data_IF_729001831441
#
_entry.id   IF_729001831441
#
_cell.length_a   1.000
_cell.length_b   1.000
_cell.length_c   1.000
_cell.angle_alpha   90.00
_cell.angle_beta   90.00
_cell.angle_gamma   90.00
#
_symmetry.space_group_name_H-M   'P 1'
#
loop_
_entity.id
_entity.type
_entity.pdbx_description
1 polymer ?
#
# COMPACT_ATOMS: atom_id res chain seq x y z
N UNK A 1 74.08 26.55 -0.56
CA UNK A 1 72.59 26.14 0.50
C UNK A 1 71.96 25.48 -0.42
N UNK A 2 71.40 24.82 -0.89
CA UNK A 2 70.23 23.83 -1.64
C UNK A 2 68.85 23.93 -0.95
N UNK A 3 68.24 25.21 -1.30
CA UNK A 3 66.86 25.38 -0.66
C UNK A 3 66.26 24.11 -1.45
N UNK A 4 65.89 22.70 -1.15
CA UNK A 4 64.69 21.42 -1.20
C UNK A 4 63.18 22.47 -0.63
N UNK A 5 62.57 22.99 -2.23
CA UNK A 5 61.46 23.24 -1.93
C UNK A 5 60.75 21.77 -1.79
N UNK A 6 60.29 21.45 -0.66
CA UNK A 6 59.24 20.37 -0.90
C UNK A 6 57.71 20.64 -0.74
N UNK A 7 57.50 20.49 -2.41
CA UNK A 7 56.31 21.49 -2.81
C UNK A 7 55.18 19.59 -2.45
N UNK A 8 54.20 20.10 -0.99
CA UNK A 8 53.51 19.39 -0.55
C UNK A 8 52.19 19.52 -1.91
N UNK A 9 52.33 18.48 -2.80
CA UNK A 9 50.68 17.71 -3.43
C UNK A 9 50.09 17.66 -2.45
N UNK A 10 49.24 18.61 -2.34
CA UNK A 10 47.27 18.63 -1.81
C UNK A 10 46.66 17.81 -2.46
N UNK A 11 47.16 16.32 -3.01
CA UNK A 11 45.87 15.25 -3.80
C UNK A 11 44.62 16.26 -2.84
N UNK A 12 43.72 16.90 -3.17
CA UNK A 12 42.61 16.85 -3.11
C UNK A 12 41.88 15.48 -3.78
N UNK A 13 41.74 14.86 -2.40
CA UNK A 13 40.90 13.68 -2.59
C UNK A 13 39.39 14.13 -3.60
N UNK A 14 39.24 14.17 -4.77
CA UNK A 14 37.82 14.59 -5.17
C UNK A 14 37.37 13.34 -4.41
N UNK A 15 36.41 13.20 -3.69
CA UNK A 15 35.61 11.91 -3.36
C UNK A 15 34.32 12.06 -4.46
N UNK A 16 34.29 11.86 -5.66
CA UNK A 16 33.71 11.84 -6.41
C UNK A 16 32.48 10.85 -5.46
N UNK A 17 31.52 11.34 -4.49
CA UNK A 17 30.32 10.99 -4.35
C UNK A 17 29.40 10.21 -5.00
N UNK A 18 29.87 8.85 -5.62
CA UNK A 18 29.19 7.97 -5.91
C UNK A 18 27.72 8.10 -5.36
N UNK A 19 26.74 9.42 -6.18
CA UNK A 19 25.47 9.64 -5.41
C UNK A 19 25.12 7.96 -6.28
N UNK A 20 24.35 7.15 -5.31
CA UNK A 20 23.44 6.12 -5.92
C UNK A 20 22.75 6.49 -6.30
N UNK A 21 22.24 6.71 -7.74
CA UNK A 21 20.97 7.53 -8.19
C UNK A 21 19.92 5.78 -7.37
N UNK A 22 19.49 6.68 -7.29
CA UNK A 22 18.53 5.84 -6.61
C UNK A 22 17.70 4.70 -7.56
N UNK A 23 17.59 3.68 -7.33
CA UNK A 23 17.50 3.09 -8.71
C UNK A 23 16.00 2.65 -8.85
N UNK A 24 15.81 3.32 -10.14
CA UNK A 24 14.53 3.70 -10.77
C UNK A 24 13.64 2.15 -10.13
N UNK A 25 12.97 2.19 -9.27
CA UNK A 25 12.47 1.58 -8.39
C UNK A 25 11.64 0.79 -10.00
N UNK A 26 12.22 -0.63 -10.07
CA UNK A 26 12.43 -1.58 -11.24
C UNK A 26 10.71 -1.78 -11.52
N UNK A 27 10.02 -1.38 -12.37
CA UNK A 27 8.82 -1.45 -12.70
C UNK A 27 8.00 -2.62 -12.82
N UNK A 28 9.60 -3.69 -12.79
CA UNK A 28 8.89 -5.25 -12.58
C UNK A 28 8.58 -5.48 -11.27
N UNK A 29 9.10 -4.88 -10.69
CA UNK A 29 9.28 -5.44 -8.97
C UNK A 29 7.58 -5.03 -8.56
N UNK A 30 7.29 -3.88 -9.41
CA UNK A 30 6.00 -3.32 -8.76
C UNK A 30 4.94 -3.77 -9.61
N UNK A 31 5.06 -4.34 -10.55
CA UNK A 31 3.83 -5.20 -11.47
C UNK A 31 3.90 -6.90 -11.60
N UNK A 32 4.89 -7.01 -10.99
CA UNK A 32 5.10 -8.75 -10.86
C UNK A 32 3.55 -9.34 -11.03
N UNK A 33 3.03 -9.14 -9.79
CA UNK A 33 1.57 -9.81 -9.60
C UNK A 33 0.67 -10.06 -10.50
N UNK A 34 0.72 -9.02 -11.64
CA UNK A 34 0.11 -8.73 -12.81
C UNK A 34 0.12 -9.90 -14.12
N UNK A 35 1.86 -10.59 -14.12
CA UNK A 35 2.40 -10.84 -15.19
C UNK A 35 1.60 -12.42 -15.36
N UNK A 36 2.21 -12.95 -16.82
CA UNK A 36 1.32 -13.91 -17.17
C UNK A 36 2.75 -14.90 -17.17
N UNK A 37 3.06 -16.46 -16.59
CA UNK A 37 4.02 -17.13 -16.52
C UNK A 37 4.59 -17.52 -17.60
N UNK A 38 3.65 -18.26 -18.65
CA UNK A 38 4.00 -18.49 -19.89
C UNK A 38 4.47 -17.59 -20.64
N UNK A 39 4.39 -15.95 -20.43
CA UNK A 39 5.27 -15.30 -21.71
C UNK A 39 6.47 -14.80 -20.94
N UNK A 40 6.02 -14.38 -19.34
CA UNK A 40 7.00 -13.85 -18.65
C UNK A 40 8.36 -14.47 -17.90
N UNK A 41 7.98 -15.94 -17.13
CA UNK A 41 8.12 -16.96 -16.66
C UNK A 41 8.24 -16.36 -15.00
N UNK A 42 7.60 -15.20 -14.65
CA UNK A 42 6.81 -15.32 -13.19
C UNK A 42 5.60 -14.94 -12.98
N UNK A 43 5.45 -16.08 -11.68
CA UNK A 43 3.98 -16.75 -11.53
C UNK A 43 3.25 -15.19 -10.78
N UNK A 44 2.48 -14.56 -11.85
CA UNK A 44 1.56 -13.89 -11.40
C UNK A 44 0.13 -13.80 -11.49
N UNK A 45 -0.93 -13.35 -11.50
CA UNK A 45 -2.68 -13.36 -11.63
C UNK A 45 -2.63 -13.31 -12.78
N UNK A 46 -2.12 -13.22 -13.84
CA UNK A 46 -2.18 -13.06 -15.36
C UNK A 46 -3.45 -11.96 -15.63
N UNK A 47 -3.52 -11.13 -14.81
CA UNK A 47 -4.48 -9.89 -14.92
C UNK A 47 -4.45 -9.02 -16.27
N UNK A 48 -3.78 -9.27 -16.94
CA UNK A 48 -4.10 -8.15 -18.38
C UNK A 48 -4.32 -9.49 -19.29
N UNK A 49 -4.15 -10.71 -19.50
CA UNK A 49 -4.82 -11.45 -20.39
C UNK A 49 -6.17 -11.67 -19.75
N UNK A 50 -6.23 -11.91 -18.59
CA UNK A 50 -8.14 -11.87 -18.19
C UNK A 50 -8.75 -10.49 -18.61
N UNK A 51 -8.82 -9.25 -18.56
CA UNK A 51 -8.95 -8.12 -19.56
C UNK A 51 -9.16 -8.17 -21.20
N UNK A 52 -8.19 -8.73 -21.58
CA UNK A 52 -8.07 -8.68 -23.38
C UNK A 52 -9.17 -9.88 -23.34
N UNK A 53 -9.15 -10.97 -22.57
CA UNK A 53 -10.77 -12.37 -22.54
C UNK A 53 -11.79 -11.44 -22.77
N UNK A 54 -11.98 -10.37 -21.61
CA UNK A 54 -12.92 -9.74 -21.09
C UNK A 54 -13.54 -9.01 -22.75
N UNK A 55 -12.72 -8.47 -23.16
CA UNK A 55 -12.94 -7.84 -24.11
C UNK A 55 -13.07 -8.19 -25.18
N UNK A 56 -12.58 -9.29 -25.46
CA UNK A 56 -12.72 -10.51 -26.51
C UNK A 56 -13.99 -11.15 -26.41
N UNK A 57 -14.50 -10.96 -25.88
CA UNK A 57 -16.20 -11.17 -25.30
C UNK A 57 -17.05 -10.26 -25.03
N UNK A 58 -16.60 -8.92 -25.60
CA UNK A 58 -17.99 -7.86 -25.27
C UNK A 58 -18.14 -7.50 -23.85
N UNK A 59 -17.59 -8.23 -23.12
CA UNK A 59 -17.91 -7.83 -21.66
C UNK A 59 -17.49 -6.79 -20.79
N UNK A 60 -18.86 -6.02 -20.35
CA UNK A 60 -18.06 -5.22 -19.81
C UNK A 60 -18.28 -5.49 -18.56
N UNK A 61 -17.42 -4.35 -17.46
CA UNK A 61 -17.77 -3.93 -16.04
C UNK A 61 -18.73 -3.68 -15.33
N UNK A 62 -19.24 -3.85 -14.25
CA UNK A 62 -20.12 -3.53 -13.40
C UNK A 62 -19.86 -3.32 -11.97
N UNK A 63 -20.05 -2.40 -11.35
CA UNK A 63 -19.84 -2.01 -10.12
C UNK A 63 -20.13 -2.82 -8.89
N UNK A 64 -19.11 -3.29 -8.63
CA UNK A 64 -19.23 -4.67 -7.19
C UNK A 64 -18.95 -3.64 -5.90
N UNK A 65 -19.29 -3.67 -5.12
CA UNK A 65 -18.96 -3.71 -3.25
C UNK A 65 -18.22 -4.92 -2.81
N UNK A 66 -16.92 -4.63 -2.46
CA UNK A 66 -16.07 -5.86 -2.13
C UNK A 66 -16.19 -5.36 -0.15
N UNK A 67 -15.94 -6.62 0.42
CA UNK A 67 -15.59 -6.14 1.89
C UNK A 67 -14.20 -6.85 2.00
N UNK A 68 -13.46 -5.84 2.56
CA UNK A 68 -12.04 -5.95 3.18
C UNK A 68 -11.65 -6.05 4.30
N UNK A 69 -11.66 -7.30 4.97
CA UNK A 69 -11.30 -7.75 6.59
C UNK A 69 -9.49 -7.71 6.52
N UNK A 70 -9.35 -7.14 7.10
CA UNK A 70 -7.57 -7.01 7.17
C UNK A 70 -7.71 -6.45 8.89
N UNK A 71 -6.41 -6.71 9.09
CA UNK A 71 -6.04 -5.29 10.21
C UNK A 71 -5.92 -3.82 10.50
N UNK A 72 -6.41 -3.67 9.41
CA UNK A 72 -6.29 -2.30 9.17
C UNK A 72 -6.37 -1.57 7.82
N UNK A 73 -6.82 -0.52 7.36
CA UNK A 73 -7.16 0.29 5.96
C UNK A 73 -7.19 1.81 6.22
N UNK A 74 -5.94 1.82 5.27
CA UNK A 74 -5.67 3.17 5.01
C UNK A 74 -6.81 3.74 4.32
N UNK A 75 -8.10 4.48 5.17
CA UNK A 75 -8.86 4.73 3.98
C UNK A 75 -9.15 5.99 3.43
N UNK A 76 -7.93 6.83 3.78
CA UNK A 76 -7.86 8.19 3.12
C UNK A 76 -6.53 8.00 2.02
N UNK A 77 -5.75 6.75 1.99
CA UNK A 77 -4.40 6.41 1.17
C UNK A 77 -5.26 6.95 -0.61
N UNK A 78 -4.28 7.64 -1.17
CA UNK A 78 -4.49 8.13 -2.56
C UNK A 78 -4.44 7.36 -3.72
N UNK A 79 -4.11 6.31 -3.16
CA UNK A 79 -5.03 5.09 -4.08
C UNK A 79 -6.18 4.11 -4.08
N UNK A 80 -6.89 4.39 -2.62
CA UNK A 80 -7.78 3.94 -2.46
C UNK A 80 -9.13 4.88 -2.36
N UNK A 81 -8.86 5.60 -2.08
CA UNK A 81 -9.86 6.85 -1.49
C UNK A 81 -10.77 6.99 -3.04
N UNK A 82 -10.06 7.04 -3.87
CA UNK A 82 -11.58 7.19 -5.45
C UNK A 82 -12.34 6.01 -5.38
N UNK A 83 -11.84 5.09 -5.09
CA UNK A 83 -12.66 3.61 -5.22
C UNK A 83 -13.56 3.06 -3.51
N UNK A 84 -12.68 3.52 -2.43
CA UNK A 84 -13.85 3.55 -1.03
C UNK A 84 -14.99 3.53 -1.24
N UNK A 85 -15.86 2.53 -0.83
CA UNK A 85 -17.44 2.33 -0.51
C UNK A 85 -17.53 3.55 0.49
N UNK A 86 -18.42 4.00 0.46
CA UNK A 86 -18.98 4.91 1.38
C UNK A 86 -20.30 4.85 2.29
N UNK A 87 -20.35 4.49 3.37
CA UNK A 87 -21.90 4.93 4.08
C UNK A 87 -22.49 6.20 3.54
N UNK A 88 -23.07 6.37 3.13
CA UNK A 88 -24.01 7.71 2.93
C UNK A 88 -25.36 7.78 3.44
N UNK A 89 -25.52 6.74 4.40
CA UNK A 89 -26.53 7.29 5.43
C UNK A 89 -26.08 7.99 6.91
N UNK A 90 -24.61 8.01 7.12
CA UNK A 90 -23.96 8.01 8.11
C UNK A 90 -23.50 9.64 7.86
N UNK A 91 -23.31 10.29 9.35
CA UNK A 91 -23.01 11.61 9.24
C UNK A 91 -21.90 11.55 9.78
N UNK A 92 -20.35 11.99 9.34
CA UNK A 92 -19.39 11.66 9.53
C UNK A 92 -18.83 12.50 11.15
N UNK A 93 -18.33 11.90 12.09
CA UNK A 93 -17.90 12.21 13.20
C UNK A 93 -19.11 12.70 14.26
N UNK A 94 -19.95 12.58 14.14
CA UNK A 94 -21.24 13.02 14.79
C UNK A 94 -21.32 12.34 16.03
N UNK A 95 -20.97 11.25 16.84
CA UNK A 95 -20.85 10.16 17.55
C UNK A 95 -22.16 9.53 17.51
N UNK A 96 -23.02 9.23 16.50
CA UNK A 96 -24.71 8.55 15.90
C UNK A 96 -24.66 7.78 15.21
N UNK A 97 -25.44 6.32 15.43
CA UNK A 97 -25.41 5.51 14.76
C UNK A 97 -26.82 6.06 13.86
N UNK A 98 -26.76 7.35 12.62
CA UNK A 98 -27.73 7.60 12.35
C UNK A 98 -28.79 6.44 10.80
N UNK A 99 -28.07 5.76 10.39
CA UNK A 99 -28.79 4.87 9.54
C UNK A 99 -29.88 3.56 10.54
N UNK A 100 -29.24 4.08 12.21
CA UNK A 100 -29.63 2.72 13.05
C UNK A 100 -29.16 0.86 12.97
N UNK A 101 -27.96 0.53 12.31
CA UNK A 101 -28.02 -0.43 12.13
C UNK A 101 -26.76 -0.63 13.09
N UNK A 102 -26.27 -0.20 14.01
CA UNK A 102 -25.82 -0.98 15.06
C UNK A 102 -24.57 -0.26 15.55
N UNK A 103 -24.00 0.21 14.71
CA UNK A 103 -22.02 0.76 14.18
C UNK A 103 -22.27 2.20 14.04
N UNK A 104 -21.93 3.02 14.82
CA UNK A 104 -21.82 4.70 15.20
C UNK A 104 -20.75 5.07 14.09
N UNK A 105 -20.66 5.87 13.45
CA UNK A 105 -19.95 6.50 12.16
C UNK A 105 -18.88 5.98 11.40
N UNK A 106 -19.73 4.26 10.93
CA UNK A 106 -18.98 3.85 10.53
C UNK A 106 -19.46 3.68 8.96
N UNK A 107 -18.68 5.37 8.20
CA UNK A 107 -18.78 5.85 7.11
C UNK A 107 -17.90 5.17 6.27
N UNK A 108 -17.00 4.17 6.86
CA UNK A 108 -16.08 3.10 5.81
C UNK A 108 -15.91 1.40 5.68
N UNK A 109 -16.49 1.49 6.91
CA UNK A 109 -16.34 0.38 7.37
C UNK A 109 -16.41 0.09 9.21
N UNK A 110 -15.89 -0.79 10.00
CA UNK A 110 -16.09 -0.78 11.42
C UNK A 110 -14.77 -1.40 12.07
N UNK A 111 -14.30 -0.94 13.11
CA UNK A 111 -12.73 -2.15 13.59
C UNK A 111 -13.79 -3.08 14.62
N UNK A 112 -13.79 -4.04 14.13
CA UNK A 112 -14.48 -5.33 15.03
C UNK A 112 -13.48 -5.80 16.79
N UNK A 113 -12.40 -4.87 16.58
CA UNK A 113 -11.43 -5.95 17.57
C UNK A 113 -11.94 -4.75 18.54
N UNK A 114 -12.43 -3.61 18.66
CA UNK A 114 -12.91 -2.44 19.07
C UNK A 114 -13.84 -2.85 20.12
N UNK A 115 -14.33 -1.88 20.86
CA UNK A 115 -15.72 -1.52 21.98
C UNK A 115 -15.90 -0.83 22.07
N UNK A 116 -17.09 -0.73 23.35
CA UNK A 116 -17.56 0.69 24.13
C UNK A 116 -16.90 1.22 24.67
N UNK A 117 -15.36 0.95 24.82
CA UNK A 117 -14.59 1.77 25.15
C UNK A 117 -13.68 2.41 24.69
N UNK A 118 -13.66 2.20 23.26
CA UNK A 118 -12.36 2.38 22.29
C UNK A 118 -11.89 1.47 21.18
N UNK A 119 -11.61 1.97 20.71
CA UNK A 119 -10.87 0.94 19.14
C UNK A 119 -9.68 0.28 19.82
N UNK A 120 -9.16 -0.18 19.16
CA UNK A 120 -8.10 -1.02 19.59
C UNK A 120 -7.30 -0.68 17.73
N UNK A 121 -6.17 0.24 18.09
CA UNK A 121 -5.30 -0.01 16.71
C UNK A 121 -4.56 -1.00 16.45
N UNK A 122 -3.73 -1.62 17.22
CA UNK A 122 -2.75 -2.68 17.31
C UNK A 122 -3.24 -3.63 18.22
N UNK A 123 -2.86 -4.75 17.63
CA UNK A 123 -3.16 -5.93 18.11
C UNK A 123 -1.76 -6.65 17.73
N UNK A 124 -1.68 -7.98 19.18
CA UNK A 124 -0.46 -8.77 19.29
C UNK A 124 -0.35 -9.78 18.78
N UNK A 125 0.33 -10.25 17.65
CA UNK A 125 1.20 -11.21 17.27
C UNK A 125 0.35 -12.90 17.83
N UNK A 126 0.33 -13.86 17.92
CA UNK A 126 0.03 -15.05 18.78
C UNK A 126 1.18 -15.39 19.60
N UNK A 127 2.33 -15.17 18.70
CA UNK A 127 3.65 -15.62 19.50
C UNK A 127 3.55 -14.48 20.39
N UNK A 128 3.11 -13.07 20.09
CA UNK A 128 3.32 -12.90 22.12
C UNK A 128 2.24 -12.74 22.71
N UNK A 129 1.01 -13.61 22.89
CA UNK A 129 0.51 -14.40 23.84
C UNK A 129 0.80 -15.40 24.04
N UNK A 130 1.75 -16.22 23.43
CA UNK A 130 2.48 -17.54 23.88
C UNK A 130 3.33 -17.53 24.64
N UNK A 131 4.03 -16.60 24.46
CA UNK A 131 5.51 -16.16 25.08
C UNK A 131 5.54 -15.42 26.69
N UNK A 132 3.93 -15.04 27.42
CA UNK A 132 3.75 -14.94 28.61
C UNK A 132 3.59 -15.82 29.03
#
# INVERSE_FOLDING_TARGET
MKRIIIAAAFLAGFNFGFSQEAKTEDKDLMTWYHKDFSTTNVYGVNTQNAYKFFESKGLKPKTVVVGVIDSGIEVDHPGLIKNMWKNVNEVPNNGKDDDGNGYVDDVYGWNFIGGKNGDVEIDNLEVTRVVK
#
